data_IF_325141122008
#
_entry.id   IF_325141122008
#
_cell.length_a   1.000
_cell.length_b   1.000
_cell.length_c   1.000
_cell.angle_alpha   90.00
_cell.angle_beta   90.00
_cell.angle_gamma   90.00
#
_symmetry.space_group_name_H-M   'P 1'
#
loop_
_entity.id
_entity.type
_entity.pdbx_description
1 polymer ?
#
# COMPACT_ATOMS: atom_id res chain seq x y z
N UNK A 1 13.31 10.65 -13.03
CA UNK A 1 12.66 11.82 -11.33
C UNK A 1 12.08 10.30 -11.03
N UNK A 2 12.78 9.79 -9.93
CA UNK A 2 11.51 8.93 -8.93
C UNK A 2 11.31 9.57 -7.89
N UNK A 3 9.95 10.27 -8.03
CA UNK A 3 9.61 10.77 -6.42
C UNK A 3 9.75 9.71 -5.36
N UNK A 4 10.32 9.94 -4.77
CA UNK A 4 11.18 9.90 -3.27
C UNK A 4 9.61 10.11 -2.72
N UNK A 5 8.76 8.83 -2.09
CA UNK A 5 7.47 9.43 -1.33
C UNK A 5 8.11 10.04 0.09
N UNK A 6 9.23 11.12 0.29
CA UNK A 6 10.16 11.50 1.14
C UNK A 6 8.76 12.45 1.80
N UNK A 7 7.87 12.80 1.59
CA UNK A 7 7.10 14.40 1.42
C UNK A 7 5.59 13.84 1.63
N UNK A 8 5.14 13.02 1.41
CA UNK A 8 3.94 12.60 1.68
C UNK A 8 3.40 12.04 2.71
N UNK A 9 3.64 13.30 4.09
CA UNK A 9 2.61 12.90 4.81
C UNK A 9 1.30 12.59 4.71
N UNK A 10 0.87 11.08 4.91
CA UNK A 10 -0.35 10.13 5.42
C UNK A 10 -0.57 11.07 6.47
N UNK A 11 -2.03 11.88 6.35
CA UNK A 11 -2.18 11.95 7.62
C UNK A 11 -2.96 11.34 8.54
N UNK A 12 -4.23 10.91 7.52
CA UNK A 12 -4.77 9.54 7.94
C UNK A 12 -5.28 8.30 7.32
N UNK A 13 -6.42 7.79 7.48
CA UNK A 13 -6.17 6.23 6.81
C UNK A 13 -6.99 6.84 5.73
N UNK A 14 -7.94 8.12 5.58
CA UNK A 14 -8.60 8.41 4.68
C UNK A 14 -7.71 8.91 3.13
N UNK A 15 -7.02 9.72 3.76
CA UNK A 15 -5.89 9.66 2.82
C UNK A 15 -5.19 8.48 2.08
N UNK A 16 -4.43 7.85 3.05
CA UNK A 16 -3.75 7.01 2.34
C UNK A 16 -4.71 5.87 1.40
N UNK A 17 -6.08 5.58 1.80
CA UNK A 17 -7.43 5.04 1.06
C UNK A 17 -7.35 5.65 -0.28
N UNK A 18 -7.17 6.88 -0.27
CA UNK A 18 -7.63 7.26 -1.73
C UNK A 18 -6.12 7.29 -2.62
N UNK A 19 -4.91 7.38 -1.54
CA UNK A 19 -3.95 7.07 -2.65
C UNK A 19 -3.65 5.69 -2.61
N UNK A 20 -4.04 4.42 -2.16
CA UNK A 20 -3.91 2.97 -2.51
C UNK A 20 -4.12 2.91 -3.71
N UNK A 21 -4.34 3.35 -4.78
CA UNK A 21 -4.72 2.39 -5.96
C UNK A 21 -3.34 2.99 -6.56
N UNK A 22 -3.22 3.91 -6.56
CA UNK A 22 -1.30 3.99 -7.45
C UNK A 22 -0.06 3.19 -6.06
N UNK A 23 -0.20 3.71 -4.94
CA UNK A 23 0.84 2.56 -4.43
C UNK A 23 0.50 1.60 -4.46
N UNK A 24 -0.68 1.03 -4.67
CA UNK A 24 -0.60 -0.85 -5.04
C UNK A 24 0.00 -1.26 -6.35
N UNK A 25 -0.49 -0.18 -7.14
CA UNK A 25 0.69 -0.48 -8.27
C UNK A 25 1.86 -0.69 -8.38
N UNK A 26 2.47 -0.09 -7.18
CA UNK A 26 3.90 0.10 -7.00
C UNK A 26 4.47 -1.01 -5.85
N UNK A 27 3.55 -1.35 -5.09
CA UNK A 27 3.55 -2.49 -4.31
C UNK A 27 3.55 -3.72 -5.30
N UNK A 28 2.87 -3.82 -5.82
CA UNK A 28 2.45 -5.44 -7.06
C UNK A 28 4.10 -5.05 -7.94
N UNK A 29 4.51 -3.89 -8.39
CA UNK A 29 5.50 -4.09 -9.25
C UNK A 29 6.61 -4.24 -8.15
N UNK A 30 6.47 -3.76 -7.11
CA UNK A 30 7.75 -4.10 -6.08
C UNK A 30 7.87 -5.86 -5.82
N UNK A 31 6.33 -6.32 -6.12
CA UNK A 31 6.26 -7.92 -6.00
C UNK A 31 6.64 -8.69 -6.98
N UNK A 32 6.64 -8.16 -8.35
CA UNK A 32 6.76 -8.99 -9.54
C UNK A 32 8.38 -8.69 -10.01
N UNK A 33 9.61 -8.21 -8.84
CA UNK A 33 10.81 -8.13 -8.80
C UNK A 33 11.63 -9.06 -9.23
N UNK A 34 12.37 -9.96 -9.60
CA UNK A 34 13.12 -11.08 -9.75
C UNK A 34 14.46 -11.27 -8.09
N UNK A 35 14.80 -9.92 -7.90
CA UNK A 35 15.51 -9.61 -7.08
C UNK A 35 14.79 -9.68 -5.25
N UNK A 36 13.79 -9.89 -5.10
CA UNK A 36 13.08 -10.18 -3.77
C UNK A 36 12.39 -11.86 -3.74
N UNK A 37 12.91 -12.60 -2.83
CA UNK A 37 13.01 -13.61 -2.49
C UNK A 37 11.45 -14.18 -2.20
N UNK A 38 10.91 -15.00 -2.25
CA UNK A 38 10.09 -15.59 -2.23
C UNK A 38 9.57 -15.78 -0.47
N UNK A 39 10.04 -15.36 0.53
CA UNK A 39 9.25 -15.18 1.39
C UNK A 39 8.49 -13.52 1.67
N UNK A 40 10.51 -12.91 1.41
CA UNK A 40 9.40 -11.49 1.21
C UNK A 40 8.33 -10.96 0.10
N UNK A 41 8.75 -11.81 -0.57
CA UNK A 41 7.76 -11.63 -1.72
C UNK A 41 6.40 -12.34 -0.98
N UNK A 42 6.15 -13.35 -0.46
CA UNK A 42 4.65 -13.54 0.42
C UNK A 42 4.29 -12.43 1.30
N UNK A 43 5.79 -12.11 2.52
CA UNK A 43 5.24 -10.93 2.92
C UNK A 43 4.13 -9.72 2.38
N UNK A 44 5.02 -9.34 1.44
CA UNK A 44 4.28 -8.21 0.75
C UNK A 44 2.70 -8.47 -0.20
N UNK A 45 2.64 -9.65 -0.27
CA UNK A 45 1.39 -10.44 -0.82
C UNK A 45 0.80 -10.31 0.22
N UNK A 46 0.75 -10.39 1.78
CA UNK A 46 -0.16 -9.96 2.88
C UNK A 46 -0.17 -9.11 2.78
N UNK A 47 0.75 -7.89 2.55
CA UNK A 47 0.54 -6.73 3.14
C UNK A 47 -0.66 -5.88 2.59
N UNK A 48 0.05 -6.02 0.99
CA UNK A 48 -1.06 -5.87 0.06
C UNK A 48 -2.72 -6.17 -0.04
N UNK A 49 -2.81 -7.57 0.44
CA UNK A 49 -4.05 -8.21 0.75
C UNK A 49 -5.16 -7.42 2.09
N UNK A 50 -4.01 -7.37 3.07
CA UNK A 50 -4.72 -6.59 4.33
C UNK A 50 -5.32 -4.92 3.98
N UNK A 51 -4.20 -4.40 2.77
CA UNK A 51 -4.69 -3.14 2.69
C UNK A 51 -5.48 -2.93 1.82
N UNK A 52 -5.97 -4.06 0.75
CA UNK A 52 -7.08 -3.88 0.04
C UNK A 52 -8.59 -4.39 0.84
N UNK A 53 -8.21 -4.94 2.01
CA UNK A 53 -9.70 -5.44 2.84
C UNK A 53 -10.38 -4.42 3.40
N UNK A 54 -9.14 -2.94 3.81
CA UNK A 54 -9.72 -1.79 4.28
C UNK A 54 -10.58 -1.44 3.34
N UNK A 55 -11.72 -1.33 3.73
CA UNK A 55 -13.01 -0.14 2.40
C UNK A 55 -13.57 0.97 3.62
N UNK A 56 -14.21 1.83 2.85
CA UNK A 56 -15.23 2.53 3.05
C UNK A 56 -15.50 2.84 4.75
N UNK A 57 -16.06 1.50 5.09
CA UNK A 57 -16.68 0.80 6.28
C UNK A 57 -15.37 1.39 7.25
N UNK A 58 -14.57 0.61 6.70
CA UNK A 58 -13.11 0.97 8.21
C UNK A 58 -13.33 2.26 8.08
N UNK A 59 -13.42 2.88 7.27
CA UNK A 59 -12.97 4.42 7.29
C UNK A 59 -13.84 5.53 8.24
N UNK A 60 -14.84 4.29 8.42
CA UNK A 60 -16.14 5.62 9.16
C UNK A 60 -15.65 5.37 10.81
N UNK A 61 -14.85 4.64 10.99
CA UNK A 61 -14.31 4.63 12.78
C UNK A 61 -13.89 5.87 13.43
N UNK A 62 -13.74 6.91 12.97
CA UNK A 62 -13.15 8.21 13.40
C UNK A 62 -14.44 8.36 13.89
N UNK A 63 -14.99 9.00 15.58
CA UNK A 63 -16.40 8.96 16.00
C UNK A 63 -15.44 9.86 17.10
#
# INVERSE_FOLDING_TARGET
>A
MLATMKDRKINDLVDFYRHWPEVRAQAQNLQARRDIGDDQREILKWMIRVVDRVGPSDLSEEV
#
